data_IF_540490577126
#
_entry.id   IF_540490577126
#
_cell.length_a   1.000
_cell.length_b   1.000
_cell.length_c   1.000
_cell.angle_alpha   90.00
_cell.angle_beta   90.00
_cell.angle_gamma   90.00
#
_symmetry.space_group_name_H-M   'P 1'
#
loop_
_entity.id
_entity.type
_entity.pdbx_description
1 polymer ?
#
# COMPACT_ATOMS: atom_id res chain seq x y z
N UNK A 1 -8.72 -2.01 23.37
CA UNK A 1 -7.37 -1.67 22.78
C UNK A 1 -6.82 -1.76 22.13
N UNK A 2 -7.07 -3.48 21.09
CA UNK A 2 -6.52 -3.02 19.95
C UNK A 2 -6.74 -1.93 18.79
N UNK A 3 -8.27 -1.24 18.80
CA UNK A 3 -8.49 -0.59 17.98
C UNK A 3 -7.70 0.48 18.27
N UNK A 4 -7.28 0.89 19.73
CA UNK A 4 -6.44 2.12 19.94
C UNK A 4 -5.25 2.39 19.74
N UNK A 5 -4.63 1.13 19.84
CA UNK A 5 -3.29 0.68 19.46
C UNK A 5 -3.06 1.05 17.53
N UNK A 6 -4.25 0.86 17.22
CA UNK A 6 -4.26 0.83 15.61
C UNK A 6 -4.00 2.10 15.02
N UNK A 7 -4.61 2.75 15.86
CA UNK A 7 -5.39 4.29 15.72
C UNK A 7 -3.86 5.04 15.77
N UNK A 8 -3.28 4.60 16.96
CA UNK A 8 -1.97 5.41 17.46
C UNK A 8 -0.70 5.11 16.22
N UNK A 9 -1.03 3.84 15.96
CA UNK A 9 -0.20 2.96 14.70
C UNK A 9 0.04 4.20 13.46
N UNK A 10 -1.25 4.52 13.53
CA UNK A 10 -1.66 5.07 11.97
C UNK A 10 -1.29 6.26 12.26
N UNK A 11 -1.87 7.11 13.19
CA UNK A 11 -1.69 8.64 13.59
C UNK A 11 0.30 9.31 14.19
N UNK A 12 0.20 8.04 14.24
CA UNK A 12 1.63 8.42 15.47
C UNK A 12 3.04 7.98 15.61
N UNK A 13 2.64 6.35 15.21
CA UNK A 13 4.12 5.86 15.48
C UNK A 13 4.56 5.24 14.52
N UNK A 14 3.77 5.66 13.12
CA UNK A 14 4.13 5.06 11.84
C UNK A 14 4.97 6.16 11.38
N UNK A 15 6.35 5.29 10.78
CA UNK A 15 7.46 6.44 9.90
C UNK A 15 7.71 5.39 9.04
N UNK A 16 8.72 6.06 7.92
CA UNK A 16 8.63 5.45 7.07
C UNK A 16 9.49 4.41 6.98
N UNK A 17 10.83 4.15 8.17
CA UNK A 17 11.57 3.25 8.43
C UNK A 17 10.80 2.26 8.94
N UNK A 18 9.72 2.16 9.24
CA UNK A 18 8.94 0.86 10.28
C UNK A 18 8.42 -0.26 9.47
N UNK A 19 8.41 -1.61 10.26
CA UNK A 19 8.34 -2.64 9.55
C UNK A 19 6.58 -2.38 10.49
N UNK A 20 6.12 -3.48 9.93
CA UNK A 20 4.14 -3.65 10.33
C UNK A 20 4.35 -4.85 10.45
N UNK A 21 3.56 -5.83 11.80
CA UNK A 21 3.02 -7.29 11.65
C UNK A 21 2.14 -7.06 10.05
N UNK A 22 2.21 -8.21 9.08
CA UNK A 22 1.22 -8.75 8.57
C UNK A 22 -0.32 -8.70 9.57
N UNK A 23 -0.32 -9.21 10.41
CA UNK A 23 -1.53 -9.32 11.45
C UNK A 23 -2.00 -8.16 11.71
N UNK A 24 -1.48 -7.04 11.85
CA UNK A 24 -1.71 -5.36 12.44
C UNK A 24 -2.36 -4.55 10.81
N UNK A 25 -1.67 -5.29 9.71
CA UNK A 25 -1.61 -4.72 8.29
C UNK A 25 -3.56 -5.66 8.07
N UNK A 26 -3.49 -6.73 8.34
CA UNK A 26 -4.52 -7.52 8.25
C UNK A 26 -6.05 -6.65 8.58
N UNK A 27 -5.60 -6.51 10.24
CA UNK A 27 -6.80 -5.69 10.82
C UNK A 27 -6.89 -4.13 10.54
N UNK A 28 -5.84 -3.60 9.92
CA UNK A 28 -5.81 -2.02 9.69
C UNK A 28 -6.61 -1.87 8.54
N UNK A 29 -6.73 -2.84 7.12
CA UNK A 29 -6.78 -2.54 6.00
C UNK A 29 -7.93 -3.85 5.92
N UNK A 30 -8.40 -4.10 6.51
CA UNK A 30 -8.96 -5.44 6.72
C UNK A 30 -9.07 -6.15 4.96
N UNK A 31 -7.74 -6.93 5.49
CA UNK A 31 -7.03 -7.73 3.94
C UNK A 31 -7.18 -9.25 5.00
N UNK A 32 -7.12 -10.18 4.61
CA UNK A 32 -6.83 -11.87 4.61
C UNK A 32 -5.49 -11.87 4.81
N UNK A 33 -4.72 -12.47 5.83
CA UNK A 33 -3.03 -12.77 5.80
C UNK A 33 -2.87 -13.21 3.80
N UNK A 34 -3.70 -14.03 3.46
CA UNK A 34 -2.90 -14.58 2.20
C UNK A 34 -3.03 -13.72 1.11
N UNK A 35 -4.16 -12.72 1.10
CA UNK A 35 -3.89 -11.82 0.18
C UNK A 35 -2.38 -10.93 0.60
N UNK A 36 -2.39 -10.90 1.69
CA UNK A 36 -1.17 -9.59 1.91
C UNK A 36 0.11 -9.90 1.64
N UNK A 37 0.15 -11.37 1.78
CA UNK A 37 1.15 -12.24 1.60
C UNK A 37 1.31 -12.44 0.10
N UNK A 38 0.60 -12.74 -1.22
CA UNK A 38 0.15 -12.82 -2.21
C UNK A 38 0.59 -11.28 -2.90
N UNK A 39 0.02 -10.68 -2.22
CA UNK A 39 0.71 -8.57 -2.75
C UNK A 39 2.19 -9.01 -2.75
N UNK A 40 2.95 -9.22 -1.77
CA UNK A 40 4.26 -9.18 -1.95
C UNK A 40 4.84 -10.12 -2.58
N UNK A 41 4.19 -11.19 -3.19
CA UNK A 41 4.65 -12.21 -3.85
C UNK A 41 4.71 -11.56 -5.38
N UNK A 42 3.51 -10.64 -5.73
CA UNK A 42 3.07 -10.18 -6.79
C UNK A 42 4.33 -8.81 -6.87
N UNK A 43 5.06 -8.49 -6.06
CA UNK A 43 5.91 -7.59 -6.31
C UNK A 43 5.57 -6.10 -5.58
N UNK A 44 4.07 -6.10 -5.38
CA UNK A 44 3.57 -4.70 -4.76
C UNK A 44 4.31 -4.31 -3.38
N UNK A 45 4.26 -5.01 -2.77
CA UNK A 45 4.72 -4.67 -1.30
C UNK A 45 5.89 -5.58 -1.03
N UNK A 46 6.69 -5.10 -0.29
CA UNK A 46 7.86 -6.04 0.25
C UNK A 46 7.31 -6.60 1.60
N UNK A 47 7.73 -7.88 1.83
CA UNK A 47 7.46 -8.78 3.07
C UNK A 47 8.82 -9.16 3.22
N UNK A 48 8.99 -9.42 4.87
CA UNK A 48 10.19 -10.36 5.15
C UNK A 48 9.55 -10.61 6.53
N UNK A 49 10.59 -11.70 6.79
CA UNK A 49 9.97 -12.79 7.79
C UNK A 49 11.19 -12.36 9.28
N UNK A 50 10.42 -11.76 10.53
CA UNK A 50 11.08 -11.50 11.52
C UNK A 50 10.99 -12.63 12.40
N UNK A 51 11.49 -13.58 13.11
CA UNK A 51 11.00 -14.69 14.37
C UNK A 51 10.11 -15.10 13.71
N UNK A 52 8.71 -15.34 14.26
CA UNK A 52 7.83 -15.92 14.02
C UNK A 52 6.92 -15.19 13.12
N UNK A 53 6.99 -13.91 12.29
CA UNK A 53 6.02 -13.29 12.06
C UNK A 53 6.42 -12.58 10.59
N UNK A 54 5.31 -12.40 9.91
CA UNK A 54 5.52 -11.56 8.47
C UNK A 54 5.28 -10.08 8.88
N UNK A 55 6.34 -9.02 8.02
CA UNK A 55 6.50 -7.80 8.50
C UNK A 55 6.45 -7.03 7.27
N UNK A 56 5.48 -6.38 6.90
CA UNK A 56 5.73 -5.14 5.58
C UNK A 56 6.06 -3.62 5.98
N UNK A 57 7.00 -3.23 5.06
CA UNK A 57 7.33 -1.88 5.62
C UNK A 57 6.08 -0.41 5.63
N UNK A 58 6.07 0.14 6.08
CA UNK A 58 5.28 1.22 6.93
C UNK A 58 4.88 1.91 5.74
N UNK A 59 5.71 2.17 4.59
CA UNK A 59 5.38 2.80 3.62
C UNK A 59 4.79 2.21 2.90
N UNK A 60 4.27 0.80 2.97
CA UNK A 60 3.79 0.23 2.26
C UNK A 60 2.36 0.20 2.04
N UNK A 61 1.84 0.93 3.45
CA UNK A 61 0.54 1.21 4.08
C UNK A 61 -0.36 2.01 3.13
N UNK A 62 -0.26 2.83 2.71
CA UNK A 62 -1.05 3.56 1.39
C UNK A 62 -1.41 2.66 0.10
N UNK A 63 -0.51 1.78 -0.17
CA UNK A 63 -0.85 0.83 -1.29
C UNK A 63 -1.61 -0.41 -0.87
N UNK A 64 -1.49 -0.62 0.22
CA UNK A 64 -2.15 -1.66 0.72
C UNK A 64 -3.63 -1.22 1.21
N UNK A 65 -4.23 -0.06 1.41
CA UNK A 65 -5.13 0.62 1.36
C UNK A 65 -6.06 0.23 0.02
N UNK A 66 -5.30 0.69 -0.65
CA UNK A 66 -5.92 1.46 -2.49
C UNK A 66 -6.03 -0.55 -2.64
N UNK A 67 -5.73 -1.55 -2.48
CA UNK A 67 -5.49 -2.20 -2.78
C UNK A 67 -6.88 -3.15 -2.26
N UNK A 68 -6.84 -2.93 -0.95
CA UNK A 68 -7.82 -3.65 -0.16
C UNK A 68 -9.42 -3.13 -0.83
N UNK A 69 -9.43 -1.59 -0.67
CA UNK A 69 -10.35 -1.16 -1.20
C UNK A 69 -11.12 -1.46 -2.72
N UNK A 70 -10.04 -1.81 -3.98
CA UNK A 70 -9.67 -1.99 -4.43
C UNK A 70 -10.86 -3.33 -4.82
N UNK A 71 -10.44 -4.53 -3.86
CA UNK A 71 -10.79 -5.90 -3.70
C UNK A 71 -12.18 -5.76 -3.57
N UNK A 72 -12.42 -4.87 -2.81
CA UNK A 72 -14.13 -4.99 -1.45
C UNK A 72 -14.64 -4.25 -2.65
N UNK A 73 -14.78 -3.18 -3.03
CA UNK A 73 -15.45 -2.33 -3.87
C UNK A 73 -15.70 -3.08 -5.45
N UNK A 74 -14.62 -3.05 -5.90
CA UNK A 74 -14.95 -3.75 -7.68
C UNK A 74 -14.77 -5.09 -7.54
N UNK A 75 -14.36 -6.05 -6.72
CA UNK A 75 -14.50 -7.46 -6.62
C UNK A 75 -13.09 -8.10 -7.78
N UNK A 76 -12.38 -6.73 -7.57
CA UNK A 76 -11.23 -8.07 -8.13
C UNK A 76 -10.33 -8.59 -7.38
N UNK A 77 -9.71 -9.65 -8.10
CA UNK A 77 -8.29 -10.08 -6.79
C UNK A 77 -7.37 -9.70 -7.11
N UNK A 78 -6.32 -10.28 -5.86
CA UNK A 78 -5.61 -9.90 -5.79
C UNK A 78 -4.72 -9.11 -6.96
N UNK A 79 -4.14 -10.34 -8.27
CA UNK A 79 -3.85 -9.70 -9.01
C UNK A 79 -4.01 -8.60 -10.34
N UNK A 80 -5.36 -8.46 -9.93
CA UNK A 80 -6.15 -7.20 -10.38
C UNK A 80 -5.86 -6.31 -9.68
N UNK A 81 -5.92 -5.89 -8.38
CA UNK A 81 -5.79 -5.48 -7.91
C UNK A 81 -4.22 -4.59 -7.92
N UNK A 82 -2.86 -5.20 -7.89
CA UNK A 82 -2.11 -4.87 -8.30
C UNK A 82 -1.70 -4.36 -9.78
N UNK A 83 -2.59 -4.98 -10.72
CA UNK A 83 -2.21 -4.26 -12.06
C UNK A 83 -2.79 -2.87 -12.17
N UNK A 84 -4.01 -2.85 -11.51
CA UNK A 84 -4.73 -1.64 -11.22
C UNK A 84 -4.09 -0.52 -10.62
N UNK A 85 -3.30 -0.98 -9.39
CA UNK A 85 -2.28 -0.17 -8.56
C UNK A 85 -0.99 0.63 -9.82
N UNK A 86 -0.54 -0.44 -10.40
CA UNK A 86 0.72 -0.40 -11.12
C UNK A 86 0.01 1.01 -12.23
N UNK A 87 -1.29 1.02 -12.90
CA UNK A 87 -1.44 1.45 -13.97
C UNK A 87 -1.47 3.27 -13.03
N UNK A 88 -2.36 2.83 -12.16
CA UNK A 88 -2.69 4.23 -11.66
C UNK A 88 -1.52 5.06 -11.25
N UNK A 89 -0.40 4.51 -10.40
CA UNK A 89 0.68 5.28 -10.51
C UNK A 89 1.70 5.66 -11.54
N UNK A 90 1.59 4.59 -12.72
CA UNK A 90 2.12 5.23 -13.87
C UNK A 90 1.60 6.56 -14.45
N UNK A 91 -0.21 6.14 -13.77
CA UNK A 91 -0.50 7.65 -15.19
C UNK A 91 -0.48 8.75 -14.01
N UNK A 92 -0.26 8.66 -12.79
CA UNK A 92 0.08 9.68 -11.84
C UNK A 92 1.39 9.90 -12.14
N UNK A 93 2.50 9.44 -12.53
CA UNK A 93 4.04 9.63 -12.89
C UNK A 93 3.93 10.45 -14.49
N UNK A 94 3.29 9.81 -15.24
CA UNK A 94 2.75 10.62 -16.28
C UNK A 94 2.02 11.91 -15.96
N UNK A 95 1.22 12.28 -15.53
CA UNK A 95 0.27 13.37 -14.91
C UNK A 95 1.31 14.53 -14.42
N UNK A 96 2.17 14.17 -13.61
CA UNK A 96 3.58 15.05 -13.43
C UNK A 96 3.95 15.39 -13.99
N UNK A 97 4.92 14.39 -14.81
CA UNK A 97 6.04 14.58 -15.86
C UNK A 97 5.44 15.92 -17.09
N UNK A 98 4.06 15.46 -17.71
CA UNK A 98 3.17 16.91 -18.13
C UNK A 98 3.00 17.85 -17.39
N UNK A 99 3.11 17.92 -16.26
CA UNK A 99 2.75 18.95 -15.64
C UNK A 99 4.04 19.35 -15.63
N UNK A 100 4.95 19.60 -15.20
CA UNK A 100 6.46 19.71 -15.32
C UNK A 100 6.51 20.40 -16.33
N UNK A 101 6.49 19.51 -17.22
CA UNK A 101 7.21 20.38 -18.99
C UNK A 101 6.45 20.75 -19.29
N UNK A 102 4.77 21.23 -18.68
CA UNK A 102 4.12 22.18 -19.33
C UNK A 102 4.82 23.42 -18.30
N UNK A 103 4.73 23.24 -17.44
CA UNK A 103 5.35 24.71 -16.01
C UNK A 103 6.95 25.26 -16.73
N UNK A 104 7.70 24.48 -17.11
CA UNK A 104 8.34 24.75 -17.72
C UNK A 104 8.40 25.42 -19.53
N UNK A 105 7.61 24.96 -20.19
CA UNK A 105 7.15 25.47 -21.18
C UNK A 105 6.09 26.84 -21.00
N UNK A 106 4.98 26.24 -20.13
CA UNK A 106 4.00 27.47 -20.17
C UNK A 106 4.68 28.90 -20.04
N UNK A 107 5.72 29.38 -19.16
CA UNK A 107 6.64 30.62 -18.82
C UNK A 107 6.24 31.58 -19.78
N UNK A 108 5.88 31.08 -20.87
CA UNK A 108 6.02 32.34 -21.62
C UNK A 108 4.91 32.89 -22.34
#
# INVERSE_FOLDING_TARGET
>A
MVRVSTQLLEAHLITEGDWIAVTEICALCRLEPSAVLELGELGLVSARHSGDAWQVPAAALPRLRVAARLMRDLGVNVSGAVLAIELLERQRSLERRIHDLEALGGGH
#
